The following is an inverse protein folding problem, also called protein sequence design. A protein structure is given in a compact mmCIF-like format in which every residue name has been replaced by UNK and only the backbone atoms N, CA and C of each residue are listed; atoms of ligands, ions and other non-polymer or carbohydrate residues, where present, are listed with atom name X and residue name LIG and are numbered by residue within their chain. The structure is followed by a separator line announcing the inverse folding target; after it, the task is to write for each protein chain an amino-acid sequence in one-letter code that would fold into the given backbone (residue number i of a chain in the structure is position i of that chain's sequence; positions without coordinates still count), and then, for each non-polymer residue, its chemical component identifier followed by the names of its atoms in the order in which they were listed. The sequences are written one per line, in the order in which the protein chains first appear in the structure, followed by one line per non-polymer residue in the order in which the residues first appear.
data_IF_992415856267
#
_entry.id   IF_992415856267
#
_cell.length_a   1.000
_cell.length_b   1.000
_cell.length_c   1.000
_cell.angle_alpha   90.00
_cell.angle_beta   90.00
_cell.angle_gamma   90.00
#
_symmetry.space_group_name_H-M   'P 1'
#
loop_
_entity.id
_entity.type
_entity.pdbx_description
1 polymer ?
#
# COMPACT_ATOMS: atom_id res chain seq x y z
N UNK A 1 -12.79 0.08 19.26
CA UNK A 1 -12.14 -0.24 18.27
C UNK A 1 -10.67 0.72 18.42
N UNK A 2 -9.69 0.42 18.06
CA UNK A 2 -8.42 0.54 18.57
C UNK A 2 -7.38 0.65 17.21
N UNK A 3 -6.73 1.60 17.26
CA UNK A 3 -6.10 2.33 16.12
C UNK A 3 -4.47 2.12 16.72
N UNK A 4 -3.41 1.53 15.95
CA UNK A 4 -2.37 1.52 15.89
C UNK A 4 -1.67 1.47 14.64
N UNK A 5 -0.49 1.76 15.26
CA UNK A 5 0.62 2.41 14.46
C UNK A 5 2.26 1.82 15.05
N UNK A 6 3.21 1.53 14.08
CA UNK A 6 4.32 1.33 14.22
C UNK A 6 5.42 2.37 13.92
N UNK A 7 6.36 2.79 14.67
CA UNK A 7 7.22 3.98 15.06
C UNK A 7 8.06 3.66 16.39
N UNK A 8 9.58 3.32 15.36
CA UNK A 8 10.42 2.49 16.65
C UNK A 8 12.02 3.58 16.70
N UNK A 9 11.26 4.70 16.21
CA UNK A 9 12.57 5.80 16.57
C UNK A 9 11.97 7.57 16.74
N UNK A 10 10.78 7.56 17.45
CA UNK A 10 9.79 8.29 17.20
C UNK A 10 9.97 9.57 15.89
N UNK A 11 9.90 8.82 15.09
CA UNK A 11 10.62 9.66 13.98
C UNK A 11 9.43 10.90 13.46
N UNK A 12 10.28 12.60 13.27
CA UNK A 12 9.38 13.16 12.59
C UNK A 12 8.27 13.09 11.32
N UNK A 13 8.05 12.27 10.64
CA UNK A 13 7.30 11.63 9.51
C UNK A 13 6.26 11.14 10.26
N UNK A 14 5.94 11.19 11.42
CA UNK A 14 4.54 10.26 12.26
C UNK A 14 4.01 11.77 12.04
N UNK A 15 3.93 12.46 12.49
CA UNK A 15 3.68 14.05 12.90
C UNK A 15 2.54 14.39 11.29
N UNK A 16 2.24 13.71 10.06
CA UNK A 16 1.45 13.74 8.98
C UNK A 16 0.28 13.15 9.64
N UNK A 17 0.11 11.71 9.96
CA UNK A 17 -0.64 10.78 10.47
C UNK A 17 -1.03 11.69 12.07
N UNK A 18 -0.57 11.65 12.69
CA UNK A 18 -0.90 12.19 14.21
C UNK A 18 -1.47 13.70 13.86
N UNK A 19 -1.40 14.64 13.07
CA UNK A 19 -2.16 15.16 12.45
C UNK A 19 -3.62 15.06 12.24
N UNK A 20 -3.75 14.32 11.30
CA UNK A 20 -4.77 13.51 10.63
C UNK A 20 -5.38 13.10 11.80
N UNK A 21 -5.15 12.59 12.80
CA UNK A 21 -5.47 11.52 14.25
C UNK A 21 -6.31 12.34 15.32
N UNK A 22 -5.26 14.10 15.35
CA UNK A 22 -6.11 14.89 16.20
C UNK A 22 -7.46 15.58 15.24
N UNK A 23 -7.31 16.11 13.88
CA UNK A 23 -8.59 16.32 13.54
C UNK A 23 -9.91 15.50 13.57
N UNK A 24 -8.88 14.54 13.57
CA UNK A 24 -10.90 13.01 13.57
C UNK A 24 -11.09 12.59 14.70
N UNK A 25 -9.93 12.80 15.81
CA UNK A 25 -10.38 12.20 17.28
C UNK A 25 -9.94 11.29 17.00
N UNK A 26 -9.00 10.81 16.74
CA UNK A 26 -8.86 8.83 16.47
C UNK A 26 -7.38 9.09 17.41
N UNK A 27 -7.73 8.14 18.79
CA UNK A 27 -6.91 7.75 19.52
C UNK A 27 -5.64 6.77 18.83
N UNK A 28 -4.94 7.45 18.32
CA UNK A 28 -3.78 6.35 17.69
C UNK A 28 -2.76 6.31 18.65
N UNK A 29 -2.32 4.75 18.64
CA UNK A 29 -1.70 4.44 19.68
C UNK A 29 -0.05 3.85 19.12
N UNK A 30 0.96 4.30 19.33
CA UNK A 30 2.45 3.97 18.40
C UNK A 30 2.81 3.00 19.41
N UNK A 31 2.93 2.26 19.10
CA UNK A 31 4.14 0.70 19.48
C UNK A 31 5.30 0.27 18.36
N UNK A 32 6.33 -0.51 19.29
CA UNK A 32 7.64 -0.79 19.14
C UNK A 32 8.19 0.44 19.45
N UNK A 33 8.15 1.57 19.89
CA UNK A 33 9.12 2.79 20.18
C UNK A 33 10.22 1.87 21.36
N UNK A 34 11.77 2.03 20.56
CA UNK A 34 12.85 1.83 20.99
C UNK A 34 12.82 0.25 20.37
N UNK A 35 12.30 -0.60 20.12
CA UNK A 35 12.68 -1.90 19.36
C UNK A 35 13.52 -1.76 18.21
N UNK A 36 14.15 -3.19 18.12
CA UNK A 36 14.79 -2.96 16.58
C UNK A 36 14.67 -3.74 15.35
N UNK A 37 14.06 -2.14 14.12
CA UNK A 37 13.77 -2.76 13.04
C UNK A 37 14.57 -3.28 11.89
N UNK A 38 15.09 -4.10 12.29
CA UNK A 38 15.63 -5.05 10.68
C UNK A 38 15.31 -5.11 9.93
N UNK A 39 13.64 -5.35 9.84
CA UNK A 39 12.86 -5.52 8.02
C UNK A 39 11.08 -5.33 8.34
N UNK A 40 10.58 -5.66 7.67
CA UNK A 40 9.42 -4.96 7.55
C UNK A 40 8.67 -6.29 8.59
N UNK A 41 8.86 -7.44 8.31
CA UNK A 41 8.37 -8.59 9.38
C UNK A 41 8.52 -7.93 10.97
N UNK A 42 9.65 -7.33 11.14
CA UNK A 42 9.62 -6.67 12.54
C UNK A 42 7.84 -6.17 13.20
N UNK A 43 7.58 -5.23 12.15
CA UNK A 43 6.43 -4.48 12.15
C UNK A 43 5.22 -5.81 12.54
N UNK A 44 4.91 -6.66 12.37
CA UNK A 44 4.29 -7.91 12.15
C UNK A 44 4.73 -8.59 13.49
N UNK A 45 5.55 -8.73 14.08
CA UNK A 45 5.53 -9.26 15.25
C UNK A 45 5.35 -7.99 16.14
N UNK A 46 5.78 -6.92 16.56
CA UNK A 46 5.31 -5.82 17.05
C UNK A 46 3.56 -5.74 17.44
N UNK A 47 2.78 -6.13 15.94
CA UNK A 47 1.07 -6.02 16.03
C UNK A 47 0.72 -7.82 16.44
N UNK A 48 1.74 -8.50 16.12
CA UNK A 48 1.39 -9.70 17.21
C UNK A 48 1.06 -9.61 18.49
N UNK A 49 2.09 -8.83 19.22
CA UNK A 49 2.33 -8.86 20.38
C UNK A 49 1.33 -7.69 21.24
N UNK A 50 1.36 -6.81 20.56
CA UNK A 50 -0.28 -5.90 20.81
C UNK A 50 -1.56 -6.64 20.97
N UNK A 51 -1.79 -7.38 19.59
CA UNK A 51 -3.10 -8.01 19.73
C UNK A 51 -2.94 -9.38 20.60
N UNK A 52 -2.29 -9.60 21.12
CA UNK A 52 -1.92 -11.02 22.21
C UNK A 52 -2.56 -10.09 23.42
N UNK A 53 -2.45 -8.76 23.91
CA UNK A 53 -2.99 -8.18 25.18
C UNK A 53 -4.35 -7.41 24.64
N UNK A 54 -5.15 -7.74 23.35
CA UNK A 54 -6.43 -7.48 23.22
C UNK A 54 -7.48 -8.73 23.65
N UNK A 55 -8.70 -7.99 23.91
CA UNK A 55 -9.83 -9.03 23.60
C UNK A 55 -10.00 -9.54 22.30
N UNK A 56 -10.55 -10.91 22.14
CA UNK A 56 -10.60 -11.40 20.99
C UNK A 56 -11.09 -11.16 20.05
N UNK A 57 -12.38 -9.88 20.41
CA UNK A 57 -13.54 -9.52 20.00
C UNK A 57 -13.36 -7.84 18.93
N UNK A 58 -12.19 -7.29 19.54
CA UNK A 58 -11.61 -6.15 19.87
C UNK A 58 -11.49 -5.87 18.44
N UNK A 59 -11.99 -4.73 17.64
CA UNK A 59 -11.30 -4.33 16.46
C UNK A 59 -10.46 -3.42 16.37
N UNK A 60 -9.37 -3.65 15.68
CA UNK A 60 -8.13 -3.23 15.34
C UNK A 60 -7.58 -2.85 14.05
N UNK A 61 -7.53 -1.64 13.74
CA UNK A 61 -6.64 -0.94 12.49
C UNK A 61 -5.00 -1.08 12.73
N UNK A 62 -4.52 -1.51 11.71
CA UNK A 62 -2.90 -1.18 11.91
C UNK A 62 -2.87 -0.12 10.45
N UNK A 63 -2.31 1.02 10.60
CA UNK A 63 -1.60 1.91 9.13
C UNK A 63 -0.16 1.95 9.79
N UNK A 64 0.62 1.81 8.26
CA UNK A 64 1.78 2.58 8.22
C UNK A 64 1.96 3.73 8.92
N UNK A 65 2.97 4.34 9.84
CA UNK A 65 3.17 5.45 10.41
C UNK A 65 3.49 6.84 9.43
N UNK A 66 4.57 6.77 8.36
CA UNK A 66 5.29 7.84 7.29
C UNK A 66 4.29 7.98 6.39
N UNK A 67 3.47 7.34 5.82
CA UNK A 67 3.22 7.91 4.62
C UNK A 67 1.34 7.51 4.42
N UNK A 68 0.99 7.86 5.87
CA UNK A 68 -0.15 7.48 5.83
C UNK A 68 -1.29 8.64 6.69
N UNK A 69 -2.47 8.92 5.87
CA UNK A 69 -3.12 9.79 7.06
C UNK A 69 -4.81 9.08 7.03
N UNK A 70 -5.28 10.13 7.89
CA UNK A 70 -6.75 9.68 7.96
C UNK A 70 -7.61 10.61 7.32
N UNK A 71 -8.90 10.09 6.40
CA UNK A 71 -9.37 11.00 6.52
C UNK A 71 -10.87 10.82 6.60
N UNK A 72 -11.23 10.94 7.85
CA UNK A 72 -12.46 10.12 8.72
C UNK A 72 -12.32 10.05 9.65
N UNK A 73 -13.44 10.07 10.86
CA UNK A 73 -13.08 9.51 12.72
C UNK A 73 -13.65 7.90 12.57
N UNK A 74 -13.47 7.42 13.60
CA UNK A 74 -13.31 6.16 13.54
C UNK A 74 -14.50 5.30 13.42
N UNK A 75 -15.83 6.22 13.15
CA UNK A 75 -17.15 6.06 13.68
C UNK A 75 -17.74 5.15 12.44
N UNK A 76 -17.14 5.68 11.10
CA UNK A 76 -17.23 5.74 9.87
C UNK A 76 -16.69 4.11 9.51
N UNK A 77 -14.99 4.18 9.56
CA UNK A 77 -14.35 3.30 9.58
C UNK A 77 -14.81 1.86 10.01
N UNK A 78 -15.16 1.97 11.02
CA UNK A 78 -16.48 0.73 11.78
C UNK A 78 -17.39 0.42 11.87
N UNK A 79 -17.89 1.07 10.55
CA UNK A 79 -19.23 1.17 10.10
C UNK A 79 -19.25 0.59 9.07
N UNK A 80 -18.06 0.76 8.00
CA UNK A 80 -17.28 -0.21 6.64
C UNK A 80 -16.67 -1.61 7.30
N UNK A 81 -16.01 -1.41 7.70
CA UNK A 81 -15.55 -2.75 8.23
C UNK A 81 -16.44 -3.59 8.54
N UNK A 82 -17.47 -2.93 9.80
CA UNK A 82 -18.56 -4.20 9.80
C UNK A 82 -19.52 -4.59 8.34
N UNK A 83 -19.94 -3.46 7.79
CA UNK A 83 -20.40 -3.35 6.68
C UNK A 83 -19.65 -4.88 5.54
N UNK A 84 -18.20 -4.55 5.42
CA UNK A 84 -17.20 -5.58 4.90
C UNK A 84 -18.19 -7.13 5.15
N UNK A 85 -18.42 -7.95 6.16
CA UNK A 85 -18.87 -8.57 6.87
C UNK A 85 -17.21 -9.94 7.22
N UNK A 86 -16.60 -9.75 6.56
CA UNK A 86 -15.06 -10.33 7.02
C UNK A 86 -14.33 -9.72 8.14
N UNK A 87 -14.02 -10.76 9.42
CA UNK A 87 -13.34 -10.68 9.77
C UNK A 87 -11.93 -9.68 9.87
N UNK A 88 -10.98 -9.83 8.80
CA UNK A 88 -10.10 -9.13 8.55
C UNK A 88 -10.23 -8.31 6.85
N UNK A 89 -9.92 -7.23 6.79
CA UNK A 89 -10.15 -6.72 5.66
C UNK A 89 -8.71 -6.18 5.28
N UNK A 90 -7.51 -6.29 4.39
CA UNK A 90 -6.59 -5.83 3.71
C UNK A 90 -6.71 -4.85 2.72
N UNK A 91 -6.16 -3.49 3.06
CA UNK A 91 -6.02 -2.62 1.74
C UNK A 91 -5.29 -3.35 0.45
N UNK A 92 -5.98 -2.49 -0.89
CA UNK A 92 -5.57 -3.39 -1.86
C UNK A 92 -4.48 -1.84 -2.68
N UNK A 93 -3.96 -2.37 -3.75
CA UNK A 93 -3.22 -1.37 -4.73
C UNK A 93 -3.10 -2.09 -5.79
N UNK A 94 -2.84 -1.53 -6.99
CA UNK A 94 -2.47 -1.83 -8.17
C UNK A 94 -1.28 -2.44 -8.74
N UNK A 95 -0.37 -2.39 -7.71
CA UNK A 95 1.01 -3.06 -8.09
C UNK A 95 0.98 -4.45 -7.47
N UNK A 96 1.06 -5.84 -7.93
CA UNK A 96 1.51 -7.01 -7.55
C UNK A 96 3.05 -6.92 -7.22
N UNK A 97 3.08 -6.14 -5.77
CA UNK A 97 4.43 -5.70 -5.11
C UNK A 97 5.12 -7.30 -4.50
N UNK A 98 5.58 -8.26 -5.03
CA UNK A 98 6.26 -9.34 -4.26
C UNK A 98 7.59 -9.16 -4.66
N UNK A 99 8.92 -9.35 -3.94
CA UNK A 99 10.14 -9.26 -3.85
C UNK A 99 10.32 -11.06 -4.69
N UNK A 100 11.18 -10.93 -5.94
CA UNK A 100 11.57 -12.04 -6.71
C UNK A 100 11.65 -11.64 -7.90
N UNK A 101 12.04 -12.73 -8.73
CA UNK A 101 12.15 -12.66 -10.46
C UNK A 101 10.80 -13.08 -10.63
N UNK A 102 10.35 -12.99 -12.49
CA UNK A 102 9.06 -13.27 -13.13
C UNK A 102 8.43 -14.37 -12.88
N UNK A 103 9.58 -15.96 -12.12
CA UNK A 103 9.13 -16.94 -11.67
C UNK A 103 8.28 -17.27 -10.52
N UNK A 104 8.77 -16.13 -9.55
CA UNK A 104 7.98 -15.79 -8.18
C UNK A 104 7.06 -15.18 -8.91
N UNK A 105 6.79 -14.42 -9.21
CA UNK A 105 5.83 -13.05 -9.18
C UNK A 105 4.59 -13.69 -10.27
N UNK A 106 4.88 -14.16 -10.83
CA UNK A 106 3.63 -14.83 -12.37
C UNK A 106 2.71 -15.63 -11.67
N UNK A 107 3.41 -17.04 -10.71
CA UNK A 107 2.42 -17.43 -9.92
C UNK A 107 1.36 -16.83 -9.01
N UNK A 108 2.06 -15.62 -8.13
CA UNK A 108 0.85 -14.85 -7.34
C UNK A 108 0.32 -14.13 -8.16
N UNK A 109 0.92 -13.37 -9.20
CA UNK A 109 -0.15 -12.63 -9.72
C UNK A 109 -1.65 -13.08 -10.58
N UNK A 110 -1.17 -14.45 -11.05
CA UNK A 110 -2.24 -15.17 -11.79
C UNK A 110 -3.54 -15.62 -10.90
N UNK A 111 -2.86 -16.22 -9.69
CA UNK A 111 -3.47 -16.86 -8.68
C UNK A 111 -4.64 -15.81 -7.86
N UNK A 112 -4.45 -14.15 -8.05
CA UNK A 112 -4.82 -13.15 -7.78
C UNK A 112 -6.55 -13.34 -8.32
N UNK A 113 -7.27 -12.82 -7.35
CA UNK A 113 -8.73 -12.84 -8.03
C UNK A 113 -8.87 -11.88 -9.25
N UNK A 114 -9.66 -12.04 -10.49
CA UNK A 114 -9.66 -11.43 -11.71
C UNK A 114 -11.23 -10.67 -11.74
N UNK A 115 -11.34 -9.39 -11.90
CA UNK A 115 -12.08 -8.41 -12.37
C UNK A 115 -12.42 -7.31 -11.45
N UNK A 116 -11.78 -7.22 -10.21
CA UNK A 116 -11.36 -6.02 -9.27
C UNK A 116 -10.09 -5.06 -9.93
N UNK A 117 -10.54 -4.42 -10.76
CA UNK A 117 -9.51 -3.23 -11.12
C UNK A 117 -9.99 -1.59 -10.48
N UNK A 118 -8.39 -0.91 -10.69
CA UNK A 118 -7.25 -1.09 -10.85
C UNK A 118 -7.01 -1.99 -9.54
N UNK A 119 -7.38 -1.58 -8.70
CA UNK A 119 -6.90 -2.01 -7.35
C UNK A 119 -7.36 -3.85 -6.89
N UNK A 120 -6.13 -4.53 -6.78
CA UNK A 120 -6.83 -6.07 -6.74
C UNK A 120 -5.67 -6.80 -5.99
N UNK A 121 -4.38 -6.37 -5.36
CA UNK A 121 -3.28 -6.94 -5.13
C UNK A 121 -3.18 -6.36 -3.61
N UNK A 122 -2.86 -7.18 -2.51
CA UNK A 122 -2.74 -6.88 -1.38
C UNK A 122 -1.77 -5.38 -1.24
N UNK A 123 -2.26 -4.72 -0.55
CA UNK A 123 -0.94 -3.75 0.60
C UNK A 123 -0.99 -3.73 2.05
N UNK A 124 0.03 -4.27 2.27
CA UNK A 124 0.28 -4.70 3.96
C UNK A 124 0.37 -3.54 4.79
N UNK A 125 0.44 -2.09 4.59
CA UNK A 125 0.99 -0.90 5.04
C UNK A 125 -0.40 -0.45 5.49
N UNK A 126 -2.03 -1.04 5.41
CA UNK A 126 -3.38 -1.18 6.20
C UNK A 126 -3.83 -1.75 6.24
N UNK A 127 -4.50 -1.92 7.13
CA UNK A 127 -5.18 -2.90 7.41
C UNK A 127 -6.56 -3.28 8.90
N UNK A 128 -7.78 -3.73 8.88
CA UNK A 128 -8.33 -4.05 9.86
C UNK A 128 -8.95 -5.04 10.37
N UNK A 129 -9.08 -5.40 11.59
CA UNK A 129 -9.70 -7.52 12.01
C UNK A 129 -10.21 -7.24 13.47
N UNK A 130 -10.58 -7.94 13.66
CA UNK A 130 -11.28 -8.24 15.02
C UNK A 130 -9.85 -9.23 15.56
N UNK A 131 -9.37 -8.76 16.77
CA UNK A 131 -7.79 -8.73 16.94
C UNK A 131 -7.61 -10.09 17.43
N UNK A 132 -8.19 -11.26 17.91
CA UNK A 132 -8.00 -12.36 18.06
C UNK A 132 -7.83 -13.52 16.32
N UNK A 133 -8.38 -13.13 15.84
CA UNK A 133 -8.04 -13.86 14.28
C UNK A 133 -6.95 -12.81 13.76
N UNK A 134 -7.05 -11.37 13.69
CA UNK A 134 -6.28 -11.26 12.67
C UNK A 134 -4.64 -11.29 13.37
N UNK A 135 -4.65 -11.75 14.83
CA UNK A 135 -3.50 -12.25 15.48
C UNK A 135 -2.91 -13.40 15.06
N UNK A 136 -3.89 -14.55 15.12
CA UNK A 136 -3.99 -15.97 14.52
C UNK A 136 -3.46 -16.20 13.13
N UNK A 137 -4.14 -15.39 12.11
CA UNK A 137 -3.83 -14.99 10.71
C UNK A 137 -2.51 -14.53 11.04
N UNK A 138 -1.50 -13.84 11.30
CA UNK A 138 -0.38 -12.73 11.17
C UNK A 138 0.74 -14.11 11.56
N UNK A 139 0.33 -15.00 12.90
CA UNK A 139 1.10 -15.65 13.09
C UNK A 139 1.41 -16.88 11.91
N UNK A 140 0.25 -17.26 11.50
CA UNK A 140 0.35 -18.55 10.69
C UNK A 140 0.77 -18.05 8.94
N UNK A 141 0.64 -16.79 8.90
CA UNK A 141 1.53 -16.11 7.67
C UNK A 141 3.05 -16.33 8.15
N UNK A 142 3.68 -16.32 9.29
CA UNK A 142 4.87 -16.40 10.10
C UNK A 142 5.72 -15.75 8.99
N UNK A 143 5.25 -14.71 9.25
CA UNK A 143 6.22 -13.40 8.50
C UNK A 143 8.02 -12.91 9.21
N UNK A 144 8.97 -13.49 8.76
CA UNK A 144 10.29 -13.29 9.37
C UNK A 144 10.79 -11.96 9.38
N UNK A 145 11.06 -11.51 10.74
CA UNK A 145 11.86 -10.62 11.27
C UNK A 145 12.19 -9.06 10.25
N UNK A 146 13.46 -9.72 9.04
CA UNK A 146 13.61 -9.35 8.04
C UNK A 146 13.33 -9.49 6.76
N UNK A 147 12.35 -10.01 6.53
CA UNK A 147 11.18 -10.09 5.35
C UNK A 147 10.63 -8.64 5.00
N UNK A 148 10.45 -9.09 3.64
CA UNK A 148 8.93 -7.72 3.54
C UNK A 148 7.88 -9.13 3.67
N UNK A 149 7.04 -8.20 4.43
CA UNK A 149 5.39 -8.40 4.84
C UNK A 149 4.21 -8.17 4.34
N UNK A 150 4.51 -7.57 3.46
CA UNK A 150 3.82 -7.52 1.56
C UNK A 150 3.86 -8.54 0.66
N UNK A 151 5.21 -9.42 0.92
CA UNK A 151 5.80 -9.87 0.19
C UNK A 151 4.95 -11.31 0.27
N UNK A 152 5.39 -11.76 2.11
CA UNK A 152 5.03 -12.91 2.44
C UNK A 152 3.31 -12.86 2.56
N UNK A 153 2.52 -11.80 2.89
CA UNK A 153 1.01 -11.64 3.11
C UNK A 153 0.68 -12.58 1.69
N UNK A 154 0.77 -11.02 0.53
CA UNK A 154 0.35 -11.31 -0.81
C UNK A 154 0.81 -13.13 -1.29
N UNK A 155 2.20 -14.15 -0.72
CA UNK A 155 1.93 -14.88 -1.25
C UNK A 155 0.97 -16.36 -0.13
N UNK A 156 1.26 -15.70 0.73
CA UNK A 156 0.09 -16.57 1.95
C UNK A 156 -1.43 -16.38 1.41
N UNK A 157 -1.98 -15.54 1.08
CA UNK A 157 -3.24 -15.00 0.70
C UNK A 157 -3.40 -15.67 -0.87
N UNK A 158 -2.67 -16.44 -1.61
CA UNK A 158 -3.38 -16.97 -3.16
C UNK A 158 -3.15 -18.36 -2.29
N UNK A 159 -2.91 -18.73 -1.31
CA UNK A 159 -2.66 -20.10 -1.27
C UNK A 159 -4.21 -20.60 0.24
N UNK A 160 -4.54 -19.03 0.45
CA UNK A 160 -5.18 -19.00 1.61
C UNK A 160 -6.25 -18.19 1.28
N UNK A 161 -7.35 -17.40 0.69
CA UNK A 161 -8.31 -16.45 -0.25
C UNK A 161 -9.04 -16.14 0.72
N UNK A 162 -9.91 -17.13 1.38
CA UNK A 162 -11.10 -16.96 2.17
C UNK A 162 -10.81 -16.27 3.38
N UNK A 163 -9.28 -16.31 3.69
CA UNK A 163 -9.04 -15.75 5.39
C UNK A 163 -9.22 -14.67 5.52
N UNK A 164 -8.98 -13.30 4.41
CA UNK A 164 -8.72 -12.30 4.52
C UNK A 164 -10.22 -11.66 3.03
N UNK A 165 -10.41 -10.39 3.45
CA UNK A 165 -11.09 -9.72 2.30
C UNK A 165 -10.45 -8.59 1.84
N UNK A 166 -10.45 -8.24 0.46
CA UNK A 166 -9.83 -7.32 -0.46
C UNK A 166 -10.52 -5.83 -0.36
N UNK A 167 -10.55 -4.94 0.12
CA UNK A 167 -10.88 -3.76 0.02
C UNK A 167 -10.82 -3.24 -1.56
N UNK A 168 -11.37 -4.06 -2.50
CA UNK A 168 -11.14 -3.61 -3.83
C UNK A 168 -11.51 -2.41 -4.32
N UNK A 169 -12.60 -2.52 -3.85
CA UNK A 169 -13.38 -0.74 -4.06
C UNK A 169 -12.75 0.41 -3.36
N UNK A 170 -12.09 0.29 -2.26
CA UNK A 170 -10.80 1.40 -1.53
C UNK A 170 -12.08 1.76 -0.79
N UNK A 171 -13.12 1.57 -0.37
CA UNK A 171 -14.03 2.00 0.70
C UNK A 171 -13.69 2.31 1.76
N UNK A 172 -12.42 1.81 2.65
CA UNK A 172 -11.92 2.08 3.97
C UNK A 172 -10.74 2.51 3.57
N UNK A 173 -9.67 1.74 2.91
CA UNK A 173 -8.57 2.26 2.52
C UNK A 173 -8.51 2.82 0.88
N UNK A 174 -7.55 3.39 0.63
CA UNK A 174 -7.28 4.49 -0.75
C UNK A 174 -5.70 3.81 -0.64
N UNK A 175 -4.87 3.12 -1.44
CA UNK A 175 -3.41 3.36 -1.74
C UNK A 175 -3.14 3.84 -3.05
N UNK A 176 -1.85 4.71 -3.04
CA UNK A 176 -1.56 5.40 -4.69
C UNK A 176 -0.46 4.61 -5.54
N UNK A 177 -0.38 3.28 -4.62
CA UNK A 177 0.65 2.01 -5.47
C UNK A 177 0.52 1.61 -6.70
N UNK A 178 1.47 1.96 -7.55
CA UNK A 178 1.17 1.73 -9.58
C UNK A 178 0.39 3.20 -9.68
N UNK A 179 -0.26 3.81 -8.94
CA UNK A 179 -0.86 5.25 -9.50
C UNK A 179 -0.52 6.22 -9.23
N UNK A 180 1.19 6.29 -8.30
CA UNK A 180 2.03 7.70 -8.25
C UNK A 180 2.18 8.29 -9.65
N UNK A 181 1.75 9.80 -9.00
CA UNK A 181 1.49 11.17 -10.31
C UNK A 181 0.57 10.90 -11.08
N UNK A 182 -0.88 10.07 -10.78
CA UNK A 182 -2.13 10.11 -11.73
C UNK A 182 -3.23 11.04 -9.69
N UNK A 183 -2.37 11.16 -9.13
CA UNK A 183 -3.34 11.77 -7.70
C UNK A 183 -4.87 12.82 -8.44
N UNK A 184 -4.47 13.61 -9.38
CA UNK A 184 -5.26 14.61 -9.82
C UNK A 184 -5.96 14.06 -10.72
N UNK A 185 -5.65 12.69 -11.37
CA UNK A 185 -6.38 11.64 -12.49
C UNK A 185 -7.27 11.01 -11.77
N UNK A 186 -6.87 10.58 -10.35
CA UNK A 186 -7.93 9.71 -10.02
C UNK A 186 -8.82 10.09 -8.64
N UNK A 187 -8.37 11.15 -8.00
CA UNK A 187 -8.89 11.49 -7.15
C UNK A 187 -9.79 13.42 -7.02
N UNK A 188 -10.94 13.69 -6.29
CA UNK A 188 -11.08 14.93 -6.29
C UNK A 188 -11.74 15.11 -4.50
N UNK A 189 -11.52 16.05 -4.41
CA UNK A 189 -12.03 17.28 -2.78
C UNK A 189 -13.17 17.37 -3.42
N UNK A 190 -13.95 16.87 -2.86
CA UNK A 190 -15.94 17.12 -2.49
C UNK A 190 -16.13 17.48 -1.11
N UNK A 191 -16.60 18.80 -0.70
CA UNK A 191 -17.23 18.94 0.64
C UNK A 191 -16.18 18.67 1.65
N UNK A 192 -14.90 19.04 1.42
CA UNK A 192 -13.53 18.71 2.36
C UNK A 192 -13.31 17.06 2.80
N UNK A 193 -14.14 16.05 1.74
CA UNK A 193 -13.74 14.65 1.93
C UNK A 193 -13.26 14.31 0.20
N UNK A 194 -11.80 13.11 0.43
CA UNK A 194 -11.40 12.70 -1.04
C UNK A 194 -12.51 11.74 -1.50
N UNK A 195 -12.43 11.61 -2.54
CA UNK A 195 -13.44 10.78 -3.60
C UNK A 195 -12.07 10.32 -4.17
N UNK A 196 -12.24 8.70 -4.32
CA UNK A 196 -11.81 7.69 -5.50
C UNK A 196 -12.55 7.97 -6.88
N UNK A 197 -12.06 8.53 -7.89
CA UNK A 197 -12.96 8.71 -8.74
C UNK A 197 -13.40 7.35 -9.63
N UNK A 198 -12.47 6.03 -9.44
CA UNK A 198 -12.01 5.41 -10.31
C UNK A 198 -13.25 4.02 -9.58
N UNK A 199 -13.24 4.08 -8.52
CA UNK A 199 -14.39 3.41 -7.64
C UNK A 199 -15.42 3.78 -6.84
N UNK A 200 -15.69 5.05 -7.33
CA UNK A 200 -16.56 6.30 -6.97
C UNK A 200 -16.78 6.14 -5.19
N UNK A 201 -15.69 5.37 -4.38
CA UNK A 201 -15.77 5.62 -2.71
C UNK A 201 -15.28 6.75 -2.19
N UNK A 202 -15.83 7.00 -1.01
CA UNK A 202 -15.23 7.80 -0.16
C UNK A 202 -14.21 7.24 1.01
N UNK A 203 -13.09 7.10 0.62
CA UNK A 203 -12.51 6.26 1.49
C UNK A 203 -11.94 6.74 2.86
N UNK A 204 -11.70 5.95 3.65
CA UNK A 204 -11.28 6.64 5.35
C UNK A 204 -9.67 6.68 5.31
N UNK A 205 -8.90 6.80 4.59
CA UNK A 205 -7.16 6.31 4.94
C UNK A 205 -6.73 6.60 3.43
N UNK A 206 -6.27 7.39 3.47
CA UNK A 206 -4.90 7.64 2.63
C UNK A 206 -3.83 7.00 2.56
N UNK A 207 -3.21 6.10 1.94
CA UNK A 207 -2.02 5.42 1.78
C UNK A 207 -0.93 6.03 0.80
N UNK A 208 -0.13 6.38 0.66
CA UNK A 208 1.13 6.91 -0.71
C UNK A 208 2.08 6.14 0.01
N UNK A 209 2.07 4.83 -0.22
CA UNK A 209 3.30 3.96 -0.07
C UNK A 209 5.06 4.29 -0.94
N UNK A 210 5.75 4.04 -0.84
CA UNK A 210 7.52 4.19 -1.56
C UNK A 210 7.56 5.39 -1.51
N UNK A 211 7.26 6.12 -0.62
CA UNK A 211 7.94 7.69 0.27
C UNK A 211 6.88 8.82 -1.22
N UNK A 212 6.28 8.32 -1.73
CA UNK A 212 5.83 9.37 -2.73
C UNK A 212 4.94 10.31 -1.52
N UNK A 213 5.68 10.82 -0.83
CA UNK A 213 5.53 12.32 0.04
C UNK A 213 4.80 13.38 -1.17
N UNK A 214 4.95 13.72 -2.35
CA UNK A 214 4.68 14.55 -3.26
C UNK A 214 3.43 14.63 -3.45
N UNK A 215 2.89 12.93 -4.13
CA UNK A 215 1.48 12.63 -4.27
C UNK A 215 0.87 12.35 -2.87
N UNK A 216 1.13 12.44 -2.15
CA UNK A 216 0.49 12.71 -0.46
C UNK A 216 0.25 14.27 -0.46
N UNK A 217 1.40 14.79 -0.66
CA UNK A 217 0.77 16.72 -0.58
C UNK A 217 -0.28 17.34 -1.80
N UNK A 218 0.15 16.67 -1.96
CA UNK A 218 -1.00 16.76 -3.74
C UNK A 218 -2.65 16.54 -3.08
N UNK A 219 -2.75 15.67 -2.64
CA UNK A 219 -4.17 15.11 -2.12
C UNK A 219 -4.02 16.06 -0.66
N UNK A 220 -3.44 16.21 0.26
CA UNK A 220 -3.58 16.58 1.64
C UNK A 220 -3.76 17.87 1.76
N UNK A 221 -2.98 18.34 0.91
CA UNK A 221 -3.01 20.29 1.17
C UNK A 221 -4.33 21.01 0.27
N UNK A 222 -5.34 19.93 -0.14
CA UNK A 222 -6.56 20.28 -0.21
C UNK A 222 -7.57 19.91 0.99
N UNK A 223 -7.35 19.43 1.68
CA UNK A 223 -8.30 18.69 2.96
C UNK A 223 -8.28 19.85 3.65
N UNK A 224 -9.19 19.79 4.73
CA UNK A 224 -9.05 20.05 6.06
C UNK A 224 -7.56 19.37 7.26
N UNK A 225 -7.42 18.58 6.69
CA UNK A 225 -5.70 18.08 7.09
C UNK A 225 -4.44 18.55 7.20
N UNK A 226 -4.55 19.58 5.92
CA UNK A 226 -3.48 20.33 5.29
C UNK A 226 -2.50 20.35 6.62
N UNK A 227 -1.20 20.57 6.09
CA UNK A 227 -0.32 20.95 7.51
C UNK A 227 0.93 21.84 6.81
N UNK A 228 1.89 22.03 7.14
CA UNK A 228 3.10 22.74 6.76
C UNK A 228 3.37 22.06 5.14
N UNK A 229 3.48 22.53 4.19
CA UNK A 229 4.00 22.80 2.84
C UNK A 229 5.26 21.57 2.79
N UNK A 230 4.72 20.54 2.35
CA UNK A 230 6.17 19.17 1.94
C UNK A 230 7.30 19.63 1.10
N UNK A 231 8.16 20.16 1.34
CA UNK A 231 9.32 20.33 0.44
C UNK A 231 10.35 19.13 0.13
N UNK A 232 10.02 19.22 -1.73
CA UNK A 232 10.57 17.41 -1.84
C UNK A 232 12.10 18.09 -2.37
N UNK A 233 12.96 16.97 -1.80
CA UNK A 233 14.20 16.78 -2.62
C UNK A 233 14.27 16.89 -4.48
N UNK A 234 15.35 17.36 -5.15
CA UNK A 234 15.43 17.11 -6.25
C UNK A 234 15.58 15.40 -6.61
N UNK A 235 15.65 14.70 -6.13
CA UNK A 235 15.42 13.33 -5.89
C UNK A 235 14.39 12.75 -5.80
N UNK A 236 13.75 13.37 -5.20
CA UNK A 236 12.39 12.52 -5.05
C UNK A 236 11.28 13.14 -6.22
N UNK A 237 11.44 14.70 -6.44
CA UNK A 237 11.11 15.35 -7.67
C UNK A 237 11.45 14.57 -9.47
N UNK A 238 12.35 14.06 -9.14
CA UNK A 238 12.98 13.12 -9.95
C UNK A 238 12.07 12.23 -10.13
N UNK A 239 11.99 10.86 -9.14
CA UNK A 239 11.74 9.97 -8.95
C UNK A 239 10.27 10.09 -9.11
N UNK A 240 9.32 11.14 -8.97
CA UNK A 240 7.98 11.22 -8.77
C UNK A 240 7.82 11.55 -10.08
N UNK A 241 8.46 12.30 -11.60
CA UNK A 241 8.36 12.45 -12.84
C UNK A 241 8.48 11.54 -13.04
N UNK A 242 9.31 10.54 -12.98
CA UNK A 242 9.51 8.91 -13.74
C UNK A 242 8.27 8.11 -13.32
N UNK A 243 7.66 7.92 -12.14
CA UNK A 243 6.85 7.04 -11.64
C UNK A 243 5.76 7.59 -12.15
N UNK A 244 5.49 8.87 -12.63
CA UNK A 244 4.21 9.93 -13.23
C UNK A 244 4.21 9.33 -14.61
N UNK A 245 5.26 9.22 -15.26
CA UNK A 245 5.27 9.21 -16.55
C UNK A 245 4.75 7.76 -16.87
N UNK A 246 5.47 6.39 -16.17
CA UNK A 246 5.22 5.02 -16.24
C UNK A 246 3.96 5.06 -16.13
N UNK A 247 3.79 5.33 -15.26
CA UNK A 247 2.17 4.94 -14.60
C UNK A 247 0.87 5.65 -15.09
N UNK A 248 1.29 6.26 -16.11
CA UNK A 248 -0.03 7.09 -17.45
C UNK A 248 0.13 6.33 -18.24
N UNK A 249 1.45 5.66 -18.67
CA UNK A 249 1.17 4.75 -19.60
C UNK A 249 0.70 3.98 -19.42
N UNK A 250 0.89 3.16 -18.49
CA UNK A 250 0.76 1.96 -17.96
C UNK A 250 -0.88 1.97 -17.57
N UNK A 251 -1.38 3.07 -16.81
CA UNK A 251 -3.24 3.32 -16.82
C UNK A 251 -4.07 3.51 -18.45
N UNK A 252 -3.41 3.92 -19.19
CA UNK A 252 -3.99 4.07 -20.57
C UNK A 252 -3.91 2.71 -21.53
N UNK A 253 -2.69 1.28 -21.09
CA UNK A 253 -2.57 0.29 -22.21
C UNK A 253 -2.73 -0.62 -21.55
N UNK A 254 -2.85 -1.01 -20.06
CA UNK A 254 -2.92 -2.32 -19.33
C UNK A 254 -3.36 -2.22 -18.35
N UNK A 255 -4.06 -3.11 -18.05
CA UNK A 255 -5.33 -3.04 -16.45
C UNK A 255 -4.49 -3.60 -15.41
N UNK A 256 -3.50 -4.10 -15.46
CA UNK A 256 -2.32 -3.55 -14.36
C UNK A 256 -0.75 -3.25 -14.58
N UNK A 257 -0.42 -3.30 -13.60
CA UNK A 257 1.35 -2.73 -13.50
C UNK A 257 2.29 -4.34 -13.89
N UNK A 258 1.92 -5.07 -13.31
CA UNK A 258 2.37 -6.47 -13.43
C UNK A 258 2.63 -7.02 -15.21
N UNK A 259 1.92 -6.88 -15.95
CA UNK A 259 1.75 -7.11 -17.44
C UNK A 259 2.42 -5.96 -18.14
N UNK A 260 2.71 -4.82 -18.02
CA UNK A 260 2.90 -3.53 -17.93
C UNK A 260 4.49 -3.71 -18.17
N UNK A 261 5.17 -3.74 -16.98
CA UNK A 261 6.71 -4.43 -17.11
C UNK A 261 7.30 -5.49 -17.32
N UNK A 262 5.99 -5.82 -17.36
CA UNK A 262 6.96 -7.32 -18.24
C UNK A 262 7.24 -7.43 -19.57
N UNK A 263 6.15 -6.77 -20.07
CA UNK A 263 6.30 -6.26 -21.54
C UNK A 263 7.43 -5.51 -21.45
N UNK A 264 7.09 -4.28 -20.83
CA UNK A 264 8.19 -3.21 -21.23
C UNK A 264 10.01 -4.40 -20.88
N UNK A 265 10.51 -4.73 -20.18
CA UNK A 265 11.41 -6.03 -19.54
C UNK A 265 11.75 -6.57 -20.70
N UNK A 266 10.86 -7.40 -21.09
CA UNK A 266 11.02 -8.14 -22.34
C UNK A 266 11.75 -7.52 -23.76
N UNK A 267 10.66 -6.37 -24.15
CA UNK A 267 11.01 -5.13 -25.14
C UNK A 267 12.64 -4.78 -24.95
N UNK A 268 12.65 -4.30 -23.75
CA UNK A 268 14.41 -3.91 -23.77
C UNK A 268 15.52 -5.07 -23.65
N UNK A 269 15.29 -6.52 -23.18
CA UNK A 269 16.26 -7.37 -23.03
C UNK A 269 15.62 -7.30 -24.48
N UNK A 270 15.20 -7.83 -25.35
CA UNK A 270 15.09 -8.28 -27.02
C UNK A 270 15.74 -6.92 -27.64
N UNK A 271 15.86 -5.52 -27.02
CA UNK A 271 16.18 -4.58 -28.02
C UNK A 271 17.90 -4.92 -27.31
N UNK A 272 18.29 -5.30 -26.64
CA UNK A 272 20.00 -5.35 -25.99
C UNK A 272 20.25 -6.84 -26.78
N UNK A 273 19.74 -7.96 -26.83
CA UNK A 273 19.68 -8.75 -27.62
C UNK A 273 20.12 -8.21 -28.95
N UNK A 274 19.39 -7.53 -29.43
CA UNK A 274 19.72 -7.11 -30.98
C UNK A 274 20.63 -6.30 -30.99
N UNK A 275 21.08 -5.03 -30.20
CA UNK A 275 22.08 -4.82 -30.17
C UNK A 275 23.37 -5.44 -29.63
N UNK A 276 23.63 -5.95 -29.50
CA UNK A 276 24.81 -7.12 -29.52
C UNK A 276 24.66 -8.13 -30.57
N UNK A 277 23.90 -8.25 -31.06
CA UNK A 277 24.12 -8.95 -31.90
C UNK A 277 24.97 -8.12 -33.10
N UNK A 278 24.39 -6.74 -33.08
CA UNK A 278 24.91 -5.72 -34.17
C UNK A 278 26.15 -5.60 -34.09
N UNK A 279 26.46 -5.30 -32.87
CA UNK A 279 28.40 -4.96 -32.17
C UNK A 279 28.78 -6.36 -33.00
N UNK A 280 28.17 -7.96 -32.60
CA UNK A 280 29.21 -8.67 -32.58
C UNK A 280 29.46 -9.01 -34.21
N UNK A 281 28.34 -8.94 -35.52
CA UNK A 281 28.35 -8.64 -36.64
C UNK A 281 29.19 -7.72 -37.09
N UNK A 282 29.00 -6.67 -36.60
CA UNK A 282 29.87 -5.53 -36.63
C UNK A 282 31.67 -5.77 -37.12
N UNK A 283 31.68 -6.54 -35.36
CA UNK A 283 33.27 -6.70 -34.96
C UNK A 283 33.57 -8.20 -35.88
N UNK A 284 32.99 -8.95 -36.75
CA UNK A 284 33.22 -10.42 -36.96
C UNK A 284 32.87 -9.91 -38.76
N UNK A 285 32.36 -9.10 -39.23
CA UNK A 285 32.38 -8.57 -40.52
C UNK A 285 33.41 -7.42 -40.63
N UNK A 286 34.55 -7.44 -40.02
CA UNK A 286 35.26 -6.58 -40.15
C UNK A 286 36.33 -7.80 -40.20
#
# INVERSE_FOLDING_TARGET
MKFITVDTAASPKLERLMRSCRHHEIPLEVIGEGCPYPGHGAKIKYVIEYLSAQEPDEIVMFVDGYDVVFLTGGGEIERKFTASGHPLVFSTEQNCNVNGGFFTRFPVWFRYPKGKRPYRFINSGTYIGRAGYMRDFLRRADVPLTASDQTVINRYFVDHPAELSLDCDQEIFTCTAGRTGLEEEDYRVEEGRLRNILTNSLPCVLHCPGKNYIGLEKLVSKLPIAGAPYKPTAEEERKYRKSRFMNRITARVLPDNFLFHLILDSLLIALGIIALIAVVVAFLGM
#
